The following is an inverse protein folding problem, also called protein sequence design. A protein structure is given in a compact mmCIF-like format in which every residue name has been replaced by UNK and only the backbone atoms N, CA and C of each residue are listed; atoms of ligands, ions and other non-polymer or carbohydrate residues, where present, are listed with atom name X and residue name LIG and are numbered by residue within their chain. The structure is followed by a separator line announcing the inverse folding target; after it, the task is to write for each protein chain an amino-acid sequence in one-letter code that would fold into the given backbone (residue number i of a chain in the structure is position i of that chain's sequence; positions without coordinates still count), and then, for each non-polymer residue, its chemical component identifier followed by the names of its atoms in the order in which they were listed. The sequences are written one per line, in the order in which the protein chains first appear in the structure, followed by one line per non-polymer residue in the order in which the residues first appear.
data_IF_616415246086
#
_entry.id   IF_616415246086
#
_cell.length_a   1.000
_cell.length_b   1.000
_cell.length_c   1.000
_cell.angle_alpha   90.00
_cell.angle_beta   90.00
_cell.angle_gamma   90.00
#
_symmetry.space_group_name_H-M   'P 1'
#
loop_
_entity.id
_entity.type
_entity.pdbx_description
1 polymer ?
#
# COMPACT_ATOMS: atom_id res chain seq x y z
N UNK A 1 10.38 -0.86 0.70
CA UNK A 1 8.66 -0.02 0.89
C UNK A 1 9.05 1.16 -0.30
N UNK A 2 8.26 1.27 -1.48
CA UNK A 2 7.85 2.54 -1.79
C UNK A 2 6.67 2.88 -1.87
N UNK A 3 6.27 3.90 -1.26
CA UNK A 3 4.78 4.52 -1.31
C UNK A 3 4.96 5.24 -2.57
N UNK A 4 3.45 4.84 -3.53
CA UNK A 4 2.97 5.50 -4.27
C UNK A 4 2.29 6.59 -3.99
N UNK A 5 2.92 7.84 -5.02
CA UNK A 5 2.19 9.11 -4.71
C UNK A 5 1.86 9.80 -5.24
N UNK A 6 2.10 11.20 -5.69
CA UNK A 6 2.68 12.22 -6.89
C UNK A 6 4.06 11.61 -7.32
N UNK A 7 3.85 11.35 -8.48
CA UNK A 7 5.40 11.29 -9.09
C UNK A 7 5.96 12.37 -10.43
N UNK A 8 6.87 12.40 -10.70
CA UNK A 8 7.44 13.64 -11.75
C UNK A 8 6.67 13.79 -12.71
N UNK A 9 5.93 13.21 -13.27
CA UNK A 9 5.49 13.26 -14.33
C UNK A 9 3.89 13.51 -14.13
N UNK A 10 3.01 13.34 -13.16
CA UNK A 10 2.35 13.35 -12.64
C UNK A 10 1.63 12.67 -11.49
N UNK A 11 0.10 11.78 -11.36
CA UNK A 11 -0.11 11.48 -10.34
C UNK A 11 0.07 9.82 -10.34
N UNK A 12 1.08 9.60 -10.27
CA UNK A 12 1.74 8.08 -10.46
C UNK A 12 0.72 6.84 -9.11
N UNK A 13 -0.24 7.40 -8.29
CA UNK A 13 -0.94 7.08 -7.57
C UNK A 13 -2.46 6.37 -8.60
N UNK A 14 -2.85 7.51 -9.57
CA UNK A 14 -3.73 7.16 -10.34
C UNK A 14 -3.33 6.31 -11.54
N UNK A 15 -2.31 6.21 -12.30
CA UNK A 15 -1.77 5.34 -12.49
C UNK A 15 -1.50 3.78 -12.37
N UNK A 16 -1.22 3.62 -11.35
CA UNK A 16 -0.95 2.19 -10.46
C UNK A 16 -2.56 1.80 -10.21
N UNK A 17 -3.74 2.56 -9.68
CA UNK A 17 -4.79 2.15 -9.22
C UNK A 17 -5.65 2.37 -10.56
N UNK A 18 -5.25 2.70 -11.36
CA UNK A 18 -5.95 2.55 -12.96
C UNK A 18 -5.48 0.82 -13.46
N UNK A 19 -4.21 0.99 -13.61
CA UNK A 19 -3.51 -0.30 -13.97
C UNK A 19 -4.34 -1.52 -13.41
N UNK A 20 -4.65 -1.46 -11.84
CA UNK A 20 -4.86 -2.48 -11.12
C UNK A 20 -6.33 -2.79 -11.51
N UNK A 21 -7.00 -2.01 -11.93
CA UNK A 21 -8.38 -1.80 -12.27
C UNK A 21 -9.01 -2.83 -13.56
N UNK A 22 -7.78 -2.16 -14.94
CA UNK A 22 -7.82 -2.85 -15.72
C UNK A 22 -7.33 -4.29 -16.08
N UNK A 23 -6.23 -4.82 -15.26
CA UNK A 23 -5.73 -6.05 -15.12
C UNK A 23 -6.13 -7.25 -13.92
N UNK A 24 -6.41 -6.21 -12.98
CA UNK A 24 -6.01 -7.10 -11.69
C UNK A 24 -7.68 -6.94 -10.73
N UNK A 25 -8.72 -6.70 -11.68
CA UNK A 25 -9.64 -6.69 -11.72
C UNK A 25 -10.33 -5.88 -10.07
N UNK A 26 -9.51 -4.85 -10.05
CA UNK A 26 -9.15 -3.80 -8.44
C UNK A 26 -10.68 -2.96 -8.45
N UNK A 27 -12.04 -2.97 -7.57
CA UNK A 27 -12.79 -2.80 -7.35
C UNK A 27 -13.11 -1.29 -6.97
N UNK A 28 -13.79 -0.58 -6.96
CA UNK A 28 -14.30 0.83 -7.51
C UNK A 28 -13.87 1.38 -5.17
N UNK A 29 -13.19 2.07 -5.09
CA UNK A 29 -13.28 3.08 -4.11
C UNK A 29 -12.00 2.06 -3.28
N UNK A 30 -10.80 1.60 -3.67
CA UNK A 30 -9.80 1.08 -3.49
C UNK A 30 -8.83 2.02 -4.64
N UNK A 31 -7.66 2.32 -3.69
CA UNK A 31 -6.46 3.45 -4.07
C UNK A 31 -5.02 2.55 -4.00
N UNK A 32 -4.22 1.90 -5.03
CA UNK A 32 -3.44 1.57 -4.90
C UNK A 32 -2.08 2.28 -4.33
N UNK A 33 -1.66 2.09 -3.27
CA UNK A 33 -0.44 2.91 -2.67
C UNK A 33 0.78 2.09 -2.79
N UNK A 34 0.95 0.85 -2.68
CA UNK A 34 2.11 -0.06 -3.02
C UNK A 34 2.11 -1.16 -4.11
N UNK A 35 2.68 -1.03 -5.16
CA UNK A 35 2.74 -2.34 -5.49
C UNK A 35 3.82 -3.13 -5.84
N UNK A 36 3.76 -4.63 -5.62
CA UNK A 36 4.45 -5.39 -5.02
C UNK A 36 4.61 -6.88 -5.93
N UNK A 37 4.54 -6.34 -7.69
CA UNK A 37 4.30 -7.22 -8.21
C UNK A 37 3.03 -8.63 -8.43
N UNK A 38 3.03 -9.01 -7.14
CA UNK A 38 1.91 -10.30 -7.10
C UNK A 38 1.00 -9.74 -6.17
N UNK A 39 0.92 -8.69 -5.29
CA UNK A 39 -0.25 -8.08 -4.77
C UNK A 39 0.01 -6.39 -4.76
N UNK A 40 -0.67 -5.80 -3.59
CA UNK A 40 -0.78 -4.32 -4.19
C UNK A 40 -1.23 -3.93 -2.36
N UNK A 41 -0.67 -3.00 -2.09
CA UNK A 41 -1.31 -2.56 -0.88
C UNK A 41 -2.15 -1.26 -1.11
N UNK A 42 -3.78 -1.37 -0.90
CA UNK A 42 -4.93 -0.08 -0.97
C UNK A 42 -5.00 0.69 -0.13
N UNK A 43 -5.78 1.50 -0.23
CA UNK A 43 -6.67 2.32 0.89
C UNK A 43 -7.84 1.57 0.89
N UNK A 44 -8.82 1.17 1.34
CA UNK A 44 -10.24 1.29 1.17
C UNK A 44 -11.16 2.36 1.58
N UNK A 45 -11.12 3.16 0.23
CA UNK A 45 -11.98 4.60 0.72
C UNK A 45 -13.37 4.10 1.41
N UNK A 46 -13.83 3.45 0.83
CA UNK A 46 -15.34 2.84 1.15
C UNK A 46 -15.53 2.84 2.17
N UNK A 47 -14.71 2.63 3.44
CA UNK A 47 -14.55 2.49 4.85
C UNK A 47 -14.17 3.31 5.41
N UNK A 48 -14.50 4.56 4.84
CA UNK A 48 -13.84 5.65 5.48
C UNK A 48 -14.50 6.23 6.87
N UNK A 49 -14.00 6.54 8.07
CA UNK A 49 -14.19 6.61 9.30
C UNK A 49 -13.58 7.73 9.61
N UNK A 50 -14.45 8.73 10.58
CA UNK A 50 -13.51 10.09 11.09
C UNK A 50 -11.90 10.72 10.41
N UNK A 51 -12.07 10.48 8.73
CA UNK A 51 -10.66 11.18 7.77
C UNK A 51 -10.34 10.22 7.30
N UNK A 52 -9.96 9.02 8.13
CA UNK A 52 -8.82 7.89 7.76
C UNK A 52 -9.81 6.59 7.48
N UNK A 53 -9.05 5.57 6.31
CA UNK A 53 -9.07 4.71 5.63
C UNK A 53 -8.15 3.52 6.18
N UNK A 54 -8.21 1.85 6.21
CA UNK A 54 -7.92 1.50 6.58
C UNK A 54 -7.41 0.91 5.19
N UNK A 55 -5.85 0.35 5.24
CA UNK A 55 -5.08 -0.49 4.46
C UNK A 55 -5.11 -1.62 3.72
N UNK A 56 -5.56 -2.34 3.35
CA UNK A 56 -5.54 -3.76 3.00
C UNK A 56 -4.88 -3.96 2.01
N UNK A 57 -4.28 -5.43 1.61
CA UNK A 57 -3.88 -6.07 1.00
C UNK A 57 -5.05 -6.53 -0.25
N UNK A 58 -4.26 -6.56 -1.29
CA UNK A 58 -5.06 -6.90 -3.22
C UNK A 58 -4.12 -7.63 -3.69
N UNK A 59 -4.43 -9.22 -3.57
CA UNK A 59 -4.06 -9.99 -4.18
C UNK A 59 -4.11 -10.39 -5.72
N UNK A 60 -3.57 -9.91 -7.09
CA UNK A 60 -3.84 -9.59 -8.24
C UNK A 60 -4.83 -11.03 -9.06
N UNK A 61 -4.89 -12.40 -8.01
CA UNK A 61 -5.90 -13.50 -8.22
C UNK A 61 -6.90 -13.88 -7.62
N UNK A 62 -6.42 -13.37 -6.30
CA UNK A 62 -7.51 -13.46 -5.00
C UNK A 62 -8.45 -12.29 -5.20
N UNK A 63 -7.83 -11.37 -5.09
CA UNK A 63 -8.48 -10.13 -4.90
C UNK A 63 -8.22 -9.60 -3.46
N UNK A 64 -9.24 -9.16 -2.88
CA UNK A 64 -10.12 -8.73 -1.63
C UNK A 64 -9.38 -9.25 -0.46
N UNK A 65 -7.89 -9.21 0.27
CA UNK A 65 -7.04 -9.54 1.28
C UNK A 65 -7.62 -8.81 2.27
N UNK A 66 -6.27 -9.40 3.33
CA UNK A 66 -6.32 -8.99 4.71
C UNK A 66 -6.06 -7.61 4.72
N UNK A 67 -6.36 -7.08 6.34
CA UNK A 67 -6.61 -5.43 6.96
C UNK A 67 -5.26 -5.17 7.27
N UNK A 68 -3.96 -4.22 6.61
CA UNK A 68 -2.54 -4.18 7.09
C UNK A 68 -2.55 -3.30 8.42
N UNK A 69 -3.32 -2.38 8.19
CA UNK A 69 -3.82 -1.25 9.02
C UNK A 69 -4.94 -0.30 9.26
N UNK A 70 -4.94 0.25 10.17
CA UNK A 70 -6.59 0.95 10.72
C UNK A 70 -5.96 1.94 9.64
N UNK A 71 -5.38 2.29 9.51
CA UNK A 71 -4.89 3.78 8.56
C UNK A 71 -3.76 4.00 7.90
N UNK A 72 -3.55 5.10 6.91
CA UNK A 72 -2.26 5.05 6.20
C UNK A 72 -0.92 5.23 7.10
N UNK A 73 -1.27 6.26 7.94
CA UNK A 73 -0.31 6.52 8.89
C UNK A 73 0.64 5.75 9.68
N UNK A 74 -0.34 4.63 10.18
CA UNK A 74 0.36 3.55 11.12
C UNK A 74 0.72 2.68 10.14
N UNK A 75 0.05 1.88 9.03
CA UNK A 75 1.09 1.42 7.82
C UNK A 75 2.61 2.11 7.23
N UNK A 76 2.29 3.15 7.25
CA UNK A 76 3.93 4.16 6.63
C UNK A 76 4.75 3.73 8.17
N UNK A 77 4.54 3.92 8.87
CA UNK A 77 5.59 4.03 10.49
C UNK A 77 6.06 2.29 10.41
N UNK A 78 4.97 1.68 10.94
CA UNK A 78 5.37 -0.38 10.81
C UNK A 78 5.96 -0.59 9.57
N UNK A 79 5.64 0.01 8.44
CA UNK A 79 6.87 -0.45 7.08
C UNK A 79 7.96 0.59 7.55
N UNK A 80 8.09 1.71 7.31
CA UNK A 80 9.58 1.97 7.98
C UNK A 80 10.55 1.46 9.05
N UNK A 81 9.35 1.27 10.16
CA UNK A 81 10.19 0.64 11.47
C UNK A 81 10.41 -0.71 11.26
N UNK A 82 10.13 -1.29 10.40
CA UNK A 82 10.70 -3.12 9.47
C UNK A 82 11.42 -2.73 8.45
N UNK A 83 11.77 -1.66 8.05
CA UNK A 83 12.41 -1.56 6.67
C UNK A 83 13.69 -1.26 7.59
N UNK A 84 13.74 -0.20 8.51
CA UNK A 84 14.88 -0.05 9.45
C UNK A 84 15.44 -1.21 9.93
N UNK A 85 14.93 -1.75 10.49
CA UNK A 85 14.87 -3.15 11.35
C UNK A 85 16.07 -4.14 10.50
N UNK A 86 15.39 -4.42 8.97
CA UNK A 86 16.20 -5.25 8.16
C UNK A 86 17.05 -4.54 7.35
N UNK A 87 17.47 -3.41 7.20
CA UNK A 87 18.64 -2.77 6.83
C UNK A 87 19.79 -2.38 7.76
N UNK A 88 19.38 -2.60 8.95
CA UNK A 88 20.38 -2.34 10.22
C UNK A 88 21.26 -3.45 9.89
N UNK A 89 22.26 -4.07 9.42
CA UNK A 89 22.99 -4.98 9.79
C UNK A 89 23.67 -4.88 11.15
N UNK A 90 23.10 -6.01 11.92
CA UNK A 90 23.34 -5.80 13.06
C UNK A 90 24.63 -5.41 13.67
N UNK A 91 24.38 -4.78 14.50
CA UNK A 91 25.70 -3.66 15.07
C UNK A 91 26.20 -4.95 16.25
N UNK A 92 26.31 -6.03 15.60
CA UNK A 92 27.40 -6.85 16.30
C UNK A 92 28.77 -6.63 15.52
N UNK A 93 29.30 -5.68 15.63
CA UNK A 93 30.84 -5.31 15.24
C UNK A 93 31.30 -3.75 16.63
N UNK A 94 31.06 -4.38 17.76
CA UNK A 94 32.14 -3.35 19.20
C UNK A 94 32.17 -4.64 20.30
#
# INVERSE_FOLDING_TARGET
MRIIGYGYTGPAVVDATRGHQKYYDLIDGLVVIEDIDEFAYCLDTNKMKNGECPVIMWDNQEGYGFTAADNFLDYLIESLEEAKENWDEDEEDW
#
